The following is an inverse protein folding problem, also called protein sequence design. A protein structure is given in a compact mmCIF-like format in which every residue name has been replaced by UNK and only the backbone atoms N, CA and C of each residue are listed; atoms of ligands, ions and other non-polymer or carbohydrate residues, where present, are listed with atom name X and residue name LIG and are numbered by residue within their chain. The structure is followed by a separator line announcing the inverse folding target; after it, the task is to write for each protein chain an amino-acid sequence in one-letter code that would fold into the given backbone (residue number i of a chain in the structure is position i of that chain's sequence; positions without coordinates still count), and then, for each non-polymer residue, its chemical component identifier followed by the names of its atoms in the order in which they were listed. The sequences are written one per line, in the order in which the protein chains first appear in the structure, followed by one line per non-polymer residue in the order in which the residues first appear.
data_IF_400098374979
#
_entry.id   IF_400098374979
#
_cell.length_a   1.000
_cell.length_b   1.000
_cell.length_c   1.000
_cell.angle_alpha   90.00
_cell.angle_beta   90.00
_cell.angle_gamma   90.00
#
_symmetry.space_group_name_H-M   'P 1'
#
loop_
_entity.id
_entity.type
_entity.pdbx_description
1 polymer ?
#
# COMPACT_ATOMS: atom_id res chain seq x y z
N UNK A 1 17.43 1.06 -2.46
CA UNK A 1 15.90 1.70 -2.51
C UNK A 1 16.01 2.39 -1.19
N UNK A 2 15.63 1.63 -0.03
CA UNK A 2 15.61 2.88 1.38
C UNK A 2 16.19 3.54 1.39
N UNK A 3 17.51 3.38 1.76
CA UNK A 3 18.79 4.02 1.84
C UNK A 3 18.71 5.14 0.56
N UNK A 4 18.24 5.33 -0.42
CA UNK A 4 18.01 6.22 -1.31
C UNK A 4 17.30 7.02 -1.34
N UNK A 5 15.68 6.53 -0.63
CA UNK A 5 14.69 7.38 0.04
C UNK A 5 14.92 7.96 1.35
N UNK A 6 15.78 7.41 2.42
CA UNK A 6 16.41 7.99 3.10
C UNK A 6 17.30 9.54 2.97
N UNK A 7 17.85 9.78 1.79
CA UNK A 7 18.43 10.72 1.13
C UNK A 7 17.70 11.46 0.59
N UNK A 8 16.63 11.21 -0.06
CA UNK A 8 16.20 12.12 -0.75
C UNK A 8 15.38 12.90 0.12
N UNK A 9 15.01 12.17 1.37
CA UNK A 9 14.26 12.87 2.48
C UNK A 9 12.74 12.77 2.80
N UNK A 10 12.14 13.25 3.23
CA UNK A 10 10.55 13.30 3.31
C UNK A 10 9.65 11.99 3.76
N UNK A 11 10.11 10.94 3.58
CA UNK A 11 9.43 9.59 4.16
C UNK A 11 9.56 9.74 5.60
N UNK A 12 8.51 9.73 6.21
CA UNK A 12 7.82 9.73 7.76
C UNK A 12 7.84 8.25 8.10
N UNK A 13 7.38 7.40 7.64
CA UNK A 13 7.02 6.23 7.61
C UNK A 13 7.27 5.17 6.60
N UNK A 14 7.58 4.02 7.26
CA UNK A 14 7.77 2.83 6.00
C UNK A 14 7.28 1.28 6.73
N UNK A 15 6.57 1.05 6.10
CA UNK A 15 6.90 -0.96 6.22
C UNK A 15 6.56 -1.33 5.37
N UNK A 16 7.09 -2.57 5.66
CA UNK A 16 7.20 -3.74 4.31
C UNK A 16 5.52 -4.50 4.34
N UNK A 17 4.88 -5.05 3.32
CA UNK A 17 3.79 -5.55 3.16
C UNK A 17 3.65 -6.87 3.09
N UNK A 18 4.12 -7.50 4.02
CA UNK A 18 4.37 -8.81 4.21
C UNK A 18 3.08 -9.68 4.97
N UNK A 19 2.63 -10.40 6.00
CA UNK A 19 1.40 -10.77 6.45
C UNK A 19 0.29 -10.23 6.13
N UNK A 20 -1.33 -10.96 5.71
CA UNK A 20 -1.86 -9.67 5.76
C UNK A 20 -1.97 -8.61 4.65
N UNK A 21 -0.93 -8.14 4.01
CA UNK A 21 -0.92 -7.49 3.06
C UNK A 21 -0.65 -5.85 3.03
N UNK A 22 -0.81 -5.24 1.71
CA UNK A 22 -1.45 -3.85 2.15
C UNK A 22 -2.43 -3.74 2.57
N UNK A 23 -3.47 -4.50 2.97
CA UNK A 23 -4.52 -4.09 3.74
C UNK A 23 -4.22 -3.89 5.37
N UNK A 24 -4.00 -4.97 5.80
CA UNK A 24 -2.63 -5.01 7.08
C UNK A 24 -1.77 -3.97 7.81
N UNK A 25 -1.30 -3.84 6.38
CA UNK A 25 -0.02 -2.66 6.95
C UNK A 25 -0.36 -1.18 6.87
N UNK A 26 -1.54 -0.62 6.14
CA UNK A 26 -2.41 0.71 5.58
C UNK A 26 -2.97 0.26 7.19
N UNK A 27 -3.50 -0.56 7.92
CA UNK A 27 -4.54 -0.40 9.03
C UNK A 27 -3.51 0.06 10.24
N UNK A 28 -2.47 -1.43 10.42
CA UNK A 28 -1.48 -0.68 11.13
C UNK A 28 -0.62 0.48 11.53
N UNK A 29 -0.82 1.26 10.09
CA UNK A 29 -0.13 2.47 10.36
C UNK A 29 -0.65 3.39 10.61
N UNK A 30 -2.11 3.34 9.74
CA UNK A 30 -2.95 4.01 10.76
C UNK A 30 -3.32 4.81 12.11
N UNK A 31 -3.43 3.19 12.71
CA UNK A 31 -3.98 2.53 14.17
C UNK A 31 -2.63 3.16 14.83
N UNK A 32 -1.14 3.01 14.43
CA UNK A 32 -0.18 3.51 15.24
C UNK A 32 -0.38 4.87 15.12
N UNK A 33 -0.47 5.79 13.91
CA UNK A 33 -0.22 6.82 14.16
C UNK A 33 -1.63 7.82 14.22
N UNK A 34 -2.85 7.19 14.62
CA UNK A 34 -4.30 7.75 14.80
C UNK A 34 -4.85 8.79 13.98
N UNK A 35 -4.49 8.41 12.40
CA UNK A 35 -4.85 9.01 11.32
C UNK A 35 -5.82 7.83 10.55
N UNK A 36 -6.73 8.93 9.37
CA UNK A 36 -7.48 7.81 8.50
C UNK A 36 -6.36 8.05 7.14
N UNK A 37 -6.65 7.29 6.14
CA UNK A 37 -6.27 7.00 5.00
C UNK A 37 -7.31 6.96 4.04
N UNK A 38 -7.51 7.84 2.56
CA UNK A 38 -8.19 7.61 1.64
C UNK A 38 -7.08 6.87 0.56
N UNK A 39 -7.05 5.55 -0.22
CA UNK A 39 -6.63 4.75 -1.26
C UNK A 39 -7.55 5.14 -2.19
N UNK A 40 -6.45 4.69 -3.76
CA UNK A 40 -7.32 4.78 -4.77
C UNK A 40 -7.30 3.62 -5.04
N UNK A 41 -8.19 2.97 -6.06
CA UNK A 41 -8.01 1.52 -6.23
C UNK A 41 -7.27 1.57 -7.39
N UNK A 42 -7.75 2.17 -8.72
CA UNK A 42 -7.27 2.33 -10.01
C UNK A 42 -5.15 3.15 -10.01
N UNK A 43 -5.25 2.78 -8.40
CA UNK A 43 -3.90 3.68 -8.01
C UNK A 43 -2.64 2.59 -7.70
N UNK A 44 -3.15 1.49 -7.13
CA UNK A 44 -2.69 0.21 -6.71
C UNK A 44 -2.08 -0.54 -7.97
N UNK A 45 -0.76 -0.41 -8.07
CA UNK A 45 -0.28 -1.14 -9.30
C UNK A 45 0.01 -2.83 -8.84
N UNK A 46 -1.08 -3.28 -9.35
CA UNK A 46 -1.37 -5.12 -9.66
C UNK A 46 -1.40 -5.57 -10.79
N UNK A 47 -0.20 -6.86 -11.04
CA UNK A 47 -0.45 -7.32 -12.37
C UNK A 47 -1.39 -8.17 -12.74
N UNK A 48 -2.14 -7.94 -14.13
CA UNK A 48 -3.02 -8.41 -14.82
C UNK A 48 -3.40 -9.90 -14.03
N UNK A 49 -1.94 -10.60 -14.35
CA UNK A 49 -1.80 -12.10 -13.85
C UNK A 49 -2.55 -11.85 -12.51
N UNK A 50 -1.77 -11.44 -11.78
CA UNK A 50 -2.32 -11.14 -10.38
C UNK A 50 -3.71 -10.87 -10.18
N UNK A 51 -4.32 -10.03 -10.68
CA UNK A 51 -5.91 -9.45 -10.73
C UNK A 51 -6.79 -11.02 -11.15
N UNK A 52 -6.37 -11.78 -12.18
CA UNK A 52 -6.79 -12.36 -12.50
C UNK A 52 -6.85 -14.01 -11.88
N UNK A 53 -5.48 -14.37 -11.34
CA UNK A 53 -5.79 -15.15 -9.81
C UNK A 53 -6.02 -14.73 -8.48
N UNK A 54 -6.52 -13.54 -8.61
CA UNK A 54 -6.99 -13.25 -7.44
C UNK A 54 -8.77 -13.73 -7.45
N UNK A 55 -9.01 -13.30 -8.76
CA UNK A 55 -10.85 -13.35 -8.84
C UNK A 55 -11.14 -14.88 -9.10
N UNK A 56 -10.23 -15.62 -10.16
CA UNK A 56 -10.07 -17.14 -10.05
C UNK A 56 -10.50 -17.58 -8.41
N UNK A 57 -9.89 -17.47 -7.79
CA UNK A 57 -9.56 -18.14 -6.51
C UNK A 57 -10.59 -17.27 -5.10
N UNK A 58 -11.06 -16.38 -5.45
CA UNK A 58 -12.29 -15.37 -4.66
C UNK A 58 -11.19 -14.81 -3.64
N UNK A 59 -9.82 -14.58 -3.86
CA UNK A 59 -9.12 -13.68 -2.65
C UNK A 59 -8.98 -12.07 -2.97
N UNK A 60 -8.47 -11.31 -1.96
CA UNK A 60 -8.76 -9.72 -2.48
C UNK A 60 -7.03 -9.72 -2.10
N UNK A 61 -6.80 -9.49 -3.48
CA UNK A 61 -5.06 -8.66 -3.65
C UNK A 61 -4.36 -8.01 -2.78
N UNK A 62 -5.39 -7.12 -2.01
CA UNK A 62 -4.70 -6.12 -0.87
C UNK A 62 -4.08 -7.25 0.56
N UNK A 63 -5.04 -8.62 0.33
CA UNK A 63 -5.03 -9.13 1.79
C UNK A 63 -3.61 -10.12 1.72
N UNK A 64 -2.82 -10.26 0.72
CA UNK A 64 -2.16 -11.59 0.22
C UNK A 64 -0.42 -10.66 0.46
N UNK A 65 0.02 -11.56 0.98
CA UNK A 65 1.48 -10.98 1.36
C UNK A 65 2.09 -10.91 0.36
N UNK A 66 3.59 -9.56 0.92
CA UNK A 66 4.30 -9.30 -0.07
C UNK A 66 5.81 -9.43 0.18
N UNK A 67 6.90 -10.41 -0.57
CA UNK A 67 8.00 -10.47 -0.18
C UNK A 67 9.49 -9.49 -0.63
N UNK A 68 8.63 -8.35 -1.30
CA UNK A 68 9.63 -7.48 -1.73
C UNK A 68 9.25 -5.78 -1.59
N UNK A 69 7.90 -5.50 -1.23
CA UNK A 69 7.47 -4.13 -1.42
C UNK A 69 7.21 -3.56 0.10
N UNK A 70 7.34 -2.05 -0.22
CA UNK A 70 7.32 -1.16 1.04
C UNK A 70 6.38 -0.55 0.50
N UNK A 71 5.78 0.21 1.85
CA UNK A 71 4.13 1.06 1.97
C UNK A 71 5.05 1.89 2.50
N UNK A 72 5.28 3.36 2.18
CA UNK A 72 6.03 4.31 2.91
C UNK A 72 4.75 5.68 2.78
N UNK A 73 4.63 5.90 4.29
CA UNK A 73 3.97 7.24 4.69
C UNK A 73 5.29 9.12 4.24
N UNK A 74 4.89 9.98 3.46
CA UNK A 74 5.28 10.49 2.81
C UNK A 74 5.11 12.15 2.95
N UNK A 75 5.62 13.00 3.31
CA UNK A 75 5.16 14.14 3.38
C UNK A 75 4.85 14.77 2.44
N UNK A 76 3.45 15.63 2.07
CA UNK A 76 2.63 15.87 0.90
C UNK A 76 3.98 16.50 -0.15
N UNK A 77 4.19 17.25 0.13
CA UNK A 77 5.27 18.53 -0.43
C UNK A 77 6.48 17.74 -1.27
N UNK A 78 6.64 16.79 -0.23
CA UNK A 78 7.87 16.04 -0.93
C UNK A 78 7.95 14.60 -1.57
N UNK A 79 5.85 14.29 -1.71
CA UNK A 79 5.33 13.08 -2.21
C UNK A 79 5.99 12.75 -4.03
N UNK A 80 6.11 13.68 -4.74
CA UNK A 80 6.52 14.00 -6.38
C UNK A 80 8.25 13.52 -6.16
N UNK A 81 8.59 13.90 -5.57
CA UNK A 81 10.11 13.95 -5.72
C UNK A 81 10.71 12.67 -5.08
N UNK A 82 10.25 11.93 -3.86
CA UNK A 82 10.21 10.89 -3.16
C UNK A 82 9.71 9.63 -4.13
N UNK A 83 8.08 9.75 -5.29
CA UNK A 83 7.86 9.21 -5.97
C UNK A 83 9.28 8.52 -6.90
N UNK A 84 9.85 9.68 -7.79
CA UNK A 84 11.05 10.09 -8.75
C UNK A 84 12.15 9.05 -7.54
N UNK A 85 12.52 9.71 -6.88
CA UNK A 85 13.16 8.86 -6.14
C UNK A 85 13.39 7.12 -6.67
N UNK A 86 11.87 6.68 -6.34
CA UNK A 86 11.87 5.39 -5.74
C UNK A 86 11.84 4.47 -7.57
N UNK A 87 11.54 5.50 -8.32
CA UNK A 87 10.79 4.53 -10.02
C UNK A 87 12.33 4.95 -10.71
N UNK A 88 13.63 5.41 -9.71
CA UNK A 88 14.88 5.37 -10.52
C UNK A 88 15.62 4.32 -9.87
N UNK A 89 14.80 3.77 -8.89
CA UNK A 89 15.76 2.82 -8.50
C UNK A 89 14.87 1.25 -9.11
N UNK A 90 16.13 -0.12 -9.43
CA UNK A 90 15.48 -1.14 -10.27
C UNK A 90 14.67 -1.77 -9.72
N UNK A 91 13.92 -1.58 -8.32
CA UNK A 91 13.14 -2.70 -7.29
C UNK A 91 12.04 -1.40 -7.02
N UNK A 92 12.18 -0.48 -8.07
CA UNK A 92 10.83 0.78 -7.38
C UNK A 92 10.56 0.95 -8.47
N UNK A 93 10.35 0.81 -9.78
CA UNK A 93 10.31 1.30 -10.99
C UNK A 93 8.46 1.15 -11.19
N UNK A 94 7.93 0.59 -10.71
CA UNK A 94 6.74 0.33 -10.68
C UNK A 94 5.81 1.02 -9.36
N UNK A 95 6.51 1.86 -8.47
CA UNK A 95 6.05 2.69 -7.56
C UNK A 95 5.04 3.61 -7.84
N UNK A 96 4.12 3.69 -7.10
CA UNK A 96 2.97 4.54 -7.37
C UNK A 96 2.41 5.32 -5.85
N UNK A 97 1.74 6.18 -5.98
CA UNK A 97 1.19 7.14 -4.53
C UNK A 97 -0.19 7.00 -5.03
N UNK A 98 -0.24 5.86 -3.69
CA UNK A 98 -1.56 5.05 -3.85
C UNK A 98 -2.69 5.52 -3.59
N UNK A 99 -2.71 6.72 -2.84
CA UNK A 99 -3.56 7.43 -1.46
C UNK A 99 -3.08 8.95 -0.85
N UNK A 100 -3.84 9.27 0.14
CA UNK A 100 -3.24 10.09 0.93
C UNK A 100 -4.07 10.00 1.99
N UNK A 101 -2.87 10.46 3.46
CA UNK A 101 -3.58 10.86 4.43
C UNK A 101 -4.80 11.34 4.90
N UNK A 102 -5.94 10.80 6.05
CA UNK A 102 -6.98 11.89 6.05
C UNK A 102 -7.20 11.90 7.84
N UNK A 103 -8.20 12.91 8.28
CA UNK A 103 -8.49 12.68 9.32
C UNK A 103 -9.15 11.74 9.34
N UNK A 104 -9.50 11.17 10.64
CA UNK A 104 -10.39 9.78 11.47
C UNK A 104 -9.05 8.22 12.09
N UNK A 105 -9.87 7.22 11.89
CA UNK A 105 -9.31 6.03 11.77
C UNK A 105 -9.49 4.72 11.23
N UNK A 106 -9.70 5.23 10.06
CA UNK A 106 -10.31 4.27 8.83
C UNK A 106 -9.39 3.97 7.92
N UNK A 107 -9.11 3.32 7.16
CA UNK A 107 -8.53 2.90 5.49
C UNK A 107 -9.90 2.79 4.53
N UNK A 108 -9.86 3.45 3.69
CA UNK A 108 -11.11 4.12 3.08
C UNK A 108 -10.39 4.11 1.48
N UNK A 109 -10.87 3.05 0.91
CA UNK A 109 -10.68 2.56 -0.49
C UNK A 109 -12.00 3.56 -1.47
N UNK A 110 -11.34 4.05 -2.24
CA UNK A 110 -12.74 4.79 -3.62
C UNK A 110 -12.36 3.66 -4.46
N UNK A 111 -13.47 2.92 -4.94
CA UNK A 111 -12.96 2.20 -6.43
C UNK A 111 -13.09 2.57 -7.49
N UNK A 112 -12.92 2.56 -8.47
CA UNK A 112 -12.83 2.39 -9.76
C UNK A 112 -14.38 3.11 -10.50
N UNK A 113 -15.60 2.47 -9.29
CA UNK A 113 -16.63 3.50 -9.93
C UNK A 113 -17.07 4.02 -9.48
N UNK A 114 -16.36 4.90 -8.78
CA UNK A 114 -16.52 6.09 -7.52
C UNK A 114 -16.67 6.15 -6.62
N UNK A 115 -17.26 4.64 -5.95
CA UNK A 115 -17.77 3.96 -4.78
C UNK A 115 -16.70 4.51 -3.49
N UNK A 116 -17.26 4.00 -2.61
CA UNK A 116 -16.02 4.50 -1.43
C UNK A 116 -16.66 3.18 -0.22
N UNK A 117 -15.38 1.98 0.05
CA UNK A 117 -15.52 0.74 1.01
C UNK A 117 -14.37 0.85 1.83
N UNK A 118 -14.92 0.65 3.20
CA UNK A 118 -13.55 0.12 4.39
C UNK A 118 -12.87 -1.21 3.92
N UNK A 119 -11.42 -0.38 4.45
CA UNK A 119 -10.28 -1.81 3.68
C UNK A 119 -10.38 -1.69 5.34
N UNK A 120 -10.50 -3.28 5.60
CA UNK A 120 -10.77 -3.64 7.42
C UNK A 120 -9.39 -4.45 6.84
N UNK A 121 -8.73 -4.69 8.13
CA UNK A 121 -7.74 -5.23 8.96
C UNK A 121 -7.94 -6.91 8.45
N UNK A 122 -7.28 -7.65 7.72
CA UNK A 122 -7.44 -9.03 7.59
C UNK A 122 -7.46 -9.85 8.82
N UNK A 123 -8.22 -10.83 9.13
CA UNK A 123 -8.50 -12.06 10.29
C UNK A 123 -6.92 -12.68 10.37
N UNK A 124 -6.27 -12.34 9.03
CA UNK A 124 -5.17 -13.21 8.86
C UNK A 124 -4.82 -13.30 7.39
N UNK A 125 -3.45 -13.92 7.01
CA UNK A 125 -3.33 -14.27 5.64
C UNK A 125 -4.26 -15.42 5.02
N UNK A 126 -4.46 -15.62 3.86
CA UNK A 126 -5.40 -15.88 2.93
C UNK A 126 -5.16 -17.61 2.92
N UNK A 127 -3.54 -17.33 2.91
CA UNK A 127 -2.91 -18.64 1.80
C UNK A 127 -1.55 -18.94 3.11
N UNK A 128 -2.42 -20.37 3.97
CA UNK A 128 -1.62 -20.89 4.69
C UNK A 128 -0.39 -21.22 4.47
N UNK A 129 1.10 -20.89 5.15
CA UNK A 129 2.45 -21.26 4.47
C UNK A 129 2.91 -20.65 4.04
N UNK A 130 2.49 -19.21 3.59
CA UNK A 130 2.98 -18.05 2.77
C UNK A 130 4.18 -17.93 2.73
N UNK A 131 4.70 -17.47 3.46
CA UNK A 131 6.05 -17.57 4.34
C UNK A 131 6.87 -17.85 5.06
#
# INVERSE_FOLDING_TARGET
LMEELLKEGGVVAAKDATRGGIANTLNEMAEKSGVGMLIYEEEVPIHEATLAACEMLGLDPLTIGNEGKVICGVAAEKADEVLKAMRRHPYGKEAAIIGKVTEGNHVVMETSVGGKRIVDTPVGDPIPRIC
#
